data_IF_041975286631
#
_entry.id   IF_041975286631
#
_cell.length_a   1.000
_cell.length_b   1.000
_cell.length_c   1.000
_cell.angle_alpha   90.00
_cell.angle_beta   90.00
_cell.angle_gamma   90.00
#
_symmetry.space_group_name_H-M   'P 1'
#
loop_
_entity.id
_entity.type
_entity.pdbx_description
1 polymer ?
#
# COMPACT_ATOMS: atom_id res chain seq x y z
N UNK A 1 9.01 3.92 28.16
CA UNK A 1 10.08 3.34 27.60
C UNK A 1 11.32 4.63 26.58
N UNK A 2 12.53 4.37 26.47
CA UNK A 2 12.66 5.68 25.62
C UNK A 2 12.65 5.24 24.03
N UNK A 3 12.86 5.98 23.53
CA UNK A 3 12.62 5.83 22.06
C UNK A 3 14.20 5.08 21.54
N UNK A 4 13.86 4.19 20.41
CA UNK A 4 14.79 3.39 20.37
C UNK A 4 16.00 4.13 19.56
N UNK A 5 17.08 4.35 19.46
CA UNK A 5 18.08 4.95 18.64
C UNK A 5 17.93 5.43 17.41
N UNK A 6 17.53 4.47 16.31
CA UNK A 6 17.22 3.90 15.22
C UNK A 6 15.99 5.57 14.96
N UNK A 7 15.68 5.38 16.02
CA UNK A 7 13.76 6.26 15.33
C UNK A 7 14.25 7.21 16.09
N UNK A 8 15.03 7.79 16.51
CA UNK A 8 15.96 9.34 17.05
C UNK A 8 16.46 9.65 15.49
N UNK A 9 17.24 8.80 14.83
CA UNK A 9 18.19 8.92 13.57
C UNK A 9 16.86 9.37 12.22
N UNK A 10 16.02 8.58 12.33
CA UNK A 10 14.89 8.65 11.60
C UNK A 10 14.39 10.10 11.37
N UNK A 11 13.64 10.25 12.55
CA UNK A 11 13.37 11.76 12.96
C UNK A 11 13.74 13.23 12.35
N UNK A 12 15.19 12.54 12.17
CA UNK A 12 16.20 13.82 11.90
C UNK A 12 16.18 14.10 10.25
N UNK A 13 15.59 13.02 9.08
CA UNK A 13 15.49 13.03 7.96
C UNK A 13 14.12 13.69 7.25
N UNK A 14 14.55 13.98 6.03
CA UNK A 14 13.19 14.39 5.62
C UNK A 14 12.71 12.96 5.39
N UNK A 15 11.07 13.20 5.65
CA UNK A 15 9.96 12.12 6.01
C UNK A 15 10.17 10.86 4.74
N UNK A 16 10.30 11.22 3.29
CA UNK A 16 10.04 10.55 2.62
C UNK A 16 11.43 9.95 2.50
N UNK A 17 12.64 10.41 2.65
CA UNK A 17 13.53 9.78 2.81
C UNK A 17 14.00 8.49 4.28
N UNK A 18 13.20 9.01 5.82
CA UNK A 18 13.44 8.19 6.31
C UNK A 18 12.54 7.28 6.15
N UNK A 19 11.29 6.91 5.45
CA UNK A 19 10.35 6.01 4.80
C UNK A 19 11.24 4.63 4.19
N UNK A 20 11.87 5.27 3.09
CA UNK A 20 12.83 4.13 2.22
C UNK A 20 13.76 3.44 2.84
N UNK A 21 14.46 4.69 3.87
CA UNK A 21 15.20 3.82 4.70
C UNK A 21 15.07 3.13 5.60
N UNK A 22 13.77 3.43 6.68
CA UNK A 22 13.21 2.38 7.30
C UNK A 22 12.82 1.05 6.44
N UNK A 23 12.39 0.96 5.37
CA UNK A 23 11.99 -0.01 4.68
C UNK A 23 12.72 -1.04 4.08
N UNK A 24 13.97 -0.30 3.83
CA UNK A 24 15.43 -0.89 3.33
C UNK A 24 15.80 -1.47 4.20
N UNK A 25 15.67 -1.40 5.50
CA UNK A 25 16.62 -1.46 6.78
C UNK A 25 15.89 -2.94 7.29
N UNK A 26 14.64 -2.42 7.34
CA UNK A 26 13.65 -3.45 7.60
C UNK A 26 13.79 -5.10 6.64
N UNK A 27 13.69 -4.67 5.02
CA UNK A 27 13.80 -6.08 4.14
C UNK A 27 15.52 -6.54 4.33
N UNK A 28 16.59 -5.55 4.64
CA UNK A 28 17.79 -6.44 4.77
C UNK A 28 17.91 -6.90 6.64
N UNK A 29 17.08 -6.78 7.28
CA UNK A 29 17.23 -7.23 8.92
C UNK A 29 15.97 -8.74 9.09
N UNK A 30 15.41 -8.46 8.06
CA UNK A 30 14.87 -10.39 8.07
C UNK A 30 15.55 -10.94 7.65
N UNK A 31 16.42 -11.11 6.42
CA UNK A 31 17.49 -11.59 5.95
C UNK A 31 18.23 -11.95 7.15
N UNK A 32 18.55 -11.80 7.90
CA UNK A 32 19.27 -12.05 9.30
C UNK A 32 18.71 -13.16 10.23
N UNK A 33 18.85 -13.99 10.45
CA UNK A 33 17.79 -15.04 11.56
C UNK A 33 17.83 -14.21 12.84
N UNK A 34 16.64 -14.38 13.42
CA UNK A 34 16.58 -13.72 14.86
C UNK A 34 16.82 -12.15 15.09
N UNK A 35 16.94 -11.46 14.32
CA UNK A 35 17.03 -10.02 14.29
C UNK A 35 15.70 -9.52 14.02
N UNK A 36 14.79 -9.84 13.79
CA UNK A 36 13.31 -9.61 13.67
C UNK A 36 12.77 -10.94 13.76
N UNK A 37 11.87 -11.23 14.92
CA UNK A 37 11.13 -12.01 15.72
C UNK A 37 9.83 -11.46 16.67
N UNK A 38 8.99 -10.84 15.90
CA UNK A 38 7.47 -10.88 16.36
C UNK A 38 6.95 -12.15 16.98
N UNK A 39 6.05 -11.81 17.73
CA UNK A 39 5.52 -12.53 18.64
C UNK A 39 4.08 -12.47 17.88
N UNK A 40 3.46 -13.54 17.29
CA UNK A 40 2.34 -13.73 16.22
C UNK A 40 1.69 -13.42 17.46
N UNK A 41 0.12 -13.14 17.88
CA UNK A 41 -0.84 -13.31 18.48
C UNK A 41 -2.11 -13.94 17.49
N UNK A 42 -2.51 -14.87 17.83
CA UNK A 42 -3.20 -15.82 17.07
C UNK A 42 -4.50 -15.43 16.96
N UNK A 43 -4.73 -14.82 16.81
CA UNK A 43 -6.06 -13.93 16.61
C UNK A 43 -7.56 -13.96 15.53
N UNK A 44 -7.10 -15.29 14.89
CA UNK A 44 -7.61 -15.60 13.42
C UNK A 44 -9.18 -14.78 13.47
N UNK A 45 -9.74 -14.36 12.20
CA UNK A 45 -10.69 -13.83 11.66
C UNK A 45 -11.08 -14.68 10.27
N UNK A 46 -11.90 -14.98 9.98
CA UNK A 46 -12.64 -15.63 8.75
C UNK A 46 -13.45 -14.38 8.14
N UNK A 47 -13.33 -13.25 6.90
CA UNK A 47 -14.15 -12.30 6.40
C UNK A 47 -13.85 -12.44 5.08
N UNK A 48 -15.05 -12.37 4.23
CA UNK A 48 -15.38 -12.43 2.71
C UNK A 48 -14.62 -13.64 2.39
N UNK A 49 -14.40 -14.46 2.88
CA UNK A 49 -13.88 -15.72 2.58
C UNK A 49 -12.45 -16.06 2.77
N UNK A 50 -11.80 -15.40 3.44
CA UNK A 50 -10.49 -15.29 3.27
C UNK A 50 -10.65 -15.04 5.00
N UNK A 51 -9.04 -15.88 4.89
CA UNK A 51 -8.49 -16.56 6.64
C UNK A 51 -7.23 -15.24 7.15
N UNK A 52 -7.56 -14.67 7.84
CA UNK A 52 -6.60 -13.58 8.48
C UNK A 52 -6.14 -14.29 9.72
N UNK A 53 -4.69 -14.51 9.83
CA UNK A 53 -4.20 -15.16 11.04
C UNK A 53 -4.43 -14.36 12.22
N UNK A 54 -4.82 -12.76 12.06
CA UNK A 54 -5.01 -12.30 13.21
C UNK A 54 -5.47 -10.65 12.70
N UNK A 55 -6.12 -9.98 13.48
CA UNK A 55 -7.21 -8.61 12.85
C UNK A 55 -6.31 -7.35 12.36
N UNK A 56 -5.12 -7.29 12.67
CA UNK A 56 -4.68 -6.65 12.76
C UNK A 56 -4.08 -6.08 10.93
N UNK A 57 -4.49 -5.15 10.04
CA UNK A 57 -3.76 -5.15 8.77
C UNK A 57 -2.65 -3.91 8.81
N UNK A 58 -2.06 -3.93 7.81
CA UNK A 58 -1.58 -2.86 7.22
C UNK A 58 -1.57 -2.51 6.46
N UNK A 59 -2.21 -0.85 5.98
CA UNK A 59 -3.00 -0.34 4.99
C UNK A 59 -2.17 0.04 4.00
N UNK A 60 -2.67 0.50 2.91
CA UNK A 60 -2.15 0.80 1.81
C UNK A 60 -1.82 2.06 2.33
N UNK A 61 -0.54 2.22 0.95
CA UNK A 61 0.56 3.84 1.05
C UNK A 61 1.51 3.61 1.61
N UNK A 62 1.80 2.18 2.77
CA UNK A 62 3.00 2.32 2.94
C UNK A 62 3.91 1.59 1.74
N UNK A 63 4.02 0.44 1.43
CA UNK A 63 4.44 -0.44 0.58
C UNK A 63 3.26 -0.63 -1.16
N UNK A 64 3.78 0.67 -1.19
CA UNK A 64 3.24 1.03 -2.75
C UNK A 64 3.47 -0.03 -4.01
N UNK A 65 4.64 -0.87 -3.78
CA UNK A 65 5.15 -1.29 -5.35
C UNK A 65 5.10 -2.92 -5.12
N UNK A 66 4.79 -3.41 -3.41
CA UNK A 66 5.01 -4.73 -3.18
C UNK A 66 6.53 -4.94 -2.71
N UNK A 67 7.58 -4.06 -2.50
CA UNK A 67 8.73 -3.91 -2.56
C UNK A 67 9.09 -4.74 -1.09
N UNK A 68 8.42 -4.85 -0.37
CA UNK A 68 8.53 -5.24 1.03
C UNK A 68 7.77 -5.98 1.89
N UNK A 69 6.31 -6.65 1.26
CA UNK A 69 5.54 -7.68 1.71
C UNK A 69 6.11 -8.44 2.78
N UNK A 70 6.93 -9.22 2.35
CA UNK A 70 7.93 -10.48 3.35
C UNK A 70 8.25 -9.60 4.76
N UNK A 71 9.23 -9.08 4.32
CA UNK A 71 9.72 -7.70 5.72
C UNK A 71 8.53 -7.51 6.64
N UNK A 72 7.89 -6.67 5.90
CA UNK A 72 6.38 -6.26 6.83
C UNK A 72 5.88 -7.15 7.54
N UNK A 73 5.48 -8.39 6.40
CA UNK A 73 4.98 -9.52 7.16
C UNK A 73 5.36 -10.18 8.61
N UNK A 74 6.66 -9.90 8.25
CA UNK A 74 7.86 -10.89 9.10
C UNK A 74 7.84 -9.84 11.02
N UNK A 75 6.65 -8.62 10.19
CA UNK A 75 6.32 -7.91 11.94
C UNK A 75 5.03 -8.14 12.39
N UNK A 76 4.60 -8.98 11.89
CA UNK A 76 3.52 -9.75 12.28
C UNK A 76 1.89 -9.54 11.66
N UNK A 77 2.31 -9.03 11.08
CA UNK A 77 0.98 -8.43 10.73
C UNK A 77 -0.45 -9.66 9.64
N UNK A 78 -1.48 -9.73 10.10
CA UNK A 78 -2.44 -11.04 9.38
C UNK A 78 -2.49 -10.44 7.88
N UNK A 79 -2.97 -8.72 7.84
CA UNK A 79 -2.91 -8.61 6.20
C UNK A 79 -1.37 -7.43 6.17
N UNK A 80 -1.57 -7.18 4.68
CA UNK A 80 -0.70 -6.34 4.27
C UNK A 80 -1.81 -6.12 3.07
N UNK A 81 -1.76 -4.42 2.95
CA UNK A 81 -2.76 -3.75 1.90
C UNK A 81 -1.61 -3.07 1.04
N UNK A 82 -0.99 -3.41 -0.33
CA UNK A 82 0.16 -2.83 -1.23
C UNK A 82 -0.73 -1.77 -1.92
N UNK A 83 0.13 -1.37 -2.35
CA UNK A 83 -0.18 -0.14 -3.44
C UNK A 83 -0.57 1.42 -2.76
N UNK A 84 -1.24 2.72 -3.24
CA UNK A 84 -2.17 2.03 -4.70
C UNK A 84 -0.98 2.22 -5.40
N UNK A 85 -1.54 1.07 -6.37
CA UNK A 85 -0.95 1.16 -7.89
C UNK A 85 -1.63 1.73 -9.19
N UNK A 86 -1.88 1.90 -9.94
CA UNK A 86 -1.79 2.25 -11.15
C UNK A 86 -1.58 1.51 -12.34
N UNK A 87 -1.96 1.48 -13.54
CA UNK A 87 -1.41 0.79 -14.66
C UNK A 87 -0.11 0.83 -15.08
N UNK A 88 0.16 2.42 -15.54
CA UNK A 88 1.44 2.88 -15.53
C UNK A 88 2.45 3.36 -14.77
N UNK A 89 3.51 3.05 -14.64
CA UNK A 89 4.26 3.39 -13.40
C UNK A 89 4.13 5.23 -13.75
N UNK A 90 4.00 5.71 -12.09
CA UNK A 90 4.29 7.66 -12.43
C UNK A 90 5.11 8.02 -11.03
N UNK A 91 5.33 9.45 -11.24
CA UNK A 91 6.18 9.36 -10.39
C UNK A 91 5.26 10.35 -8.88
N UNK A 92 4.28 10.65 -9.39
CA UNK A 92 3.33 11.24 -8.15
C UNK A 92 3.69 12.80 -7.87
N UNK A 93 3.67 13.33 -7.06
CA UNK A 93 3.45 15.18 -6.88
C UNK A 93 4.83 15.76 -6.69
N UNK A 94 5.45 16.42 -7.32
CA UNK A 94 6.88 16.94 -6.72
C UNK A 94 6.84 17.00 -5.33
N UNK A 95 8.05 16.93 -4.88
CA UNK A 95 8.36 16.90 -2.88
C UNK A 95 8.81 18.42 -2.83
N UNK A 96 8.76 18.95 -1.75
CA UNK A 96 8.33 17.77 -0.95
C UNK A 96 6.98 17.89 -0.13
N UNK A 97 6.48 16.61 0.02
CA UNK A 97 4.91 15.92 -0.28
C UNK A 97 4.54 14.75 0.55
N UNK A 98 5.26 14.88 2.04
CA UNK A 98 5.30 14.15 3.39
C UNK A 98 5.62 14.89 4.28
N UNK A 99 4.60 15.50 5.18
CA UNK A 99 5.25 15.90 6.58
C UNK A 99 4.61 15.17 7.74
N UNK A 100 5.48 16.01 8.37
CA UNK A 100 5.10 14.96 9.95
C UNK A 100 4.78 15.99 11.36
N UNK A 101 3.80 15.81 11.86
CA UNK A 101 3.35 16.63 12.61
C UNK A 101 3.36 15.72 14.37
N UNK A 102 4.70 15.63 15.07
CA UNK A 102 4.86 14.77 16.08
C UNK A 102 3.87 15.12 17.12
N UNK A 103 3.62 16.30 17.36
CA UNK A 103 3.12 16.91 18.70
C UNK A 103 1.54 16.42 18.82
N UNK A 104 0.86 16.05 17.26
CA UNK A 104 -0.31 15.64 16.98
C UNK A 104 -0.47 13.98 16.87
N UNK A 105 1.25 13.60 16.87
CA UNK A 105 0.75 11.62 15.90
C UNK A 105 0.59 11.71 14.90
N UNK A 106 0.58 12.48 14.21
CA UNK A 106 -0.20 13.22 12.52
C UNK A 106 0.62 13.38 11.26
N UNK A 107 0.68 12.97 10.11
CA UNK A 107 1.03 12.50 9.29
C UNK A 107 0.31 13.44 8.08
N UNK A 108 0.71 14.46 7.20
CA UNK A 108 0.51 15.28 6.00
C UNK A 108 0.98 14.34 4.59
N UNK A 109 0.32 14.14 3.88
CA UNK A 109 0.88 13.94 2.26
C UNK A 109 -0.30 14.39 1.49
N UNK A 110 1.06 14.32 0.16
CA UNK A 110 -0.23 14.63 -1.45
C UNK A 110 0.98 13.69 -2.43
N UNK A 111 0.72 13.03 -2.09
CA UNK A 111 2.23 12.49 -2.59
C UNK A 111 1.87 11.43 -4.17
N UNK A 112 0.53 11.54 -4.26
CA UNK A 112 -0.21 11.64 -5.60
C UNK A 112 -0.19 10.46 -6.22
N UNK A 113 -0.03 9.13 -5.91
CA UNK A 113 -0.37 8.04 -6.32
C UNK A 113 1.25 7.45 -7.47
N UNK A 114 2.59 7.49 -6.23
CA UNK A 114 4.05 7.22 -6.84
C UNK A 114 3.93 5.92 -6.75
N UNK A 115 3.95 5.22 -7.64
CA UNK A 115 4.42 3.64 -7.97
C UNK A 115 5.22 3.61 -8.92
N UNK A 116 5.28 2.19 -9.08
CA UNK A 116 6.55 1.64 -10.40
C UNK A 116 5.16 0.39 -11.62
N UNK A 117 3.62 1.07 -11.34
CA UNK A 117 2.72 0.39 -12.03
C UNK A 117 2.77 -1.32 -11.54
N UNK A 118 1.26 -1.49 -12.04
CA UNK A 118 0.72 -2.57 -11.55
C UNK A 118 1.51 -3.92 -12.27
N UNK A 119 1.97 -3.80 -13.33
CA UNK A 119 2.94 -5.33 -13.48
C UNK A 119 3.90 -5.68 -12.61
N UNK A 120 4.61 -4.22 -12.07
CA UNK A 120 6.28 -4.28 -11.01
C UNK A 120 5.20 -5.00 -9.87
N UNK A 121 4.46 -4.83 -9.47
CA UNK A 121 3.35 -4.79 -8.03
C UNK A 121 3.28 -6.47 -8.03
N UNK A 122 2.26 -7.20 -9.21
CA UNK A 122 2.45 -8.49 -10.09
C UNK A 122 3.22 -9.12 -9.66
N UNK A 123 4.24 -9.00 -10.45
CA UNK A 123 6.04 -10.01 -10.25
C UNK A 123 6.13 -10.14 -8.89
N UNK A 124 5.70 -8.73 -8.05
CA UNK A 124 6.58 -8.53 -6.85
C UNK A 124 5.62 -9.99 -5.75
N UNK A 125 4.20 -10.09 -6.33
CA UNK A 125 3.61 -10.60 -5.18
C UNK A 125 3.89 -11.97 -5.47
N UNK A 126 4.06 -12.54 -7.08
CA UNK A 126 4.36 -13.87 -7.56
C UNK A 126 5.75 -14.36 -6.53
N UNK A 127 6.06 -13.77 -6.27
CA UNK A 127 7.41 -14.33 -5.31
C UNK A 127 7.04 -14.00 -3.79
N UNK A 128 6.40 -13.45 -3.24
CA UNK A 128 6.36 -13.19 -1.60
C UNK A 128 6.27 -14.82 -1.20
N UNK A 129 6.47 -14.56 -0.13
CA UNK A 129 6.64 -15.81 1.14
C UNK A 129 5.97 -15.81 1.78
N UNK A 130 5.57 -14.41 2.29
CA UNK A 130 4.48 -13.81 3.32
C UNK A 130 3.02 -14.79 3.18
N UNK A 131 2.96 -15.37 4.22
CA UNK A 131 1.67 -16.45 4.19
C UNK A 131 0.19 -16.06 4.49
N UNK A 132 -0.05 -14.38 5.12
CA UNK A 132 -0.96 -13.48 5.55
C UNK A 132 -1.56 -13.33 4.29
N UNK A 133 -3.11 -12.16 4.33
CA UNK A 133 -3.61 -11.98 3.52
C UNK A 133 -3.31 -11.19 2.44
N UNK A 134 -2.97 -10.65 1.93
CA UNK A 134 -2.48 -9.56 0.51
C UNK A 134 -3.37 -9.02 0.19
N UNK A 135 -3.61 -7.90 -0.05
CA UNK A 135 -4.65 -6.94 -0.78
C UNK A 135 -4.02 -6.11 -1.47
N UNK A 136 -4.55 -5.68 -2.62
CA UNK A 136 -4.28 -5.20 -4.10
C UNK A 136 -4.69 -3.50 -3.92
N UNK A 137 -4.89 -2.48 -3.35
CA UNK A 137 -5.29 -1.02 -3.40
C UNK A 137 -4.82 -0.77 -5.36
N UNK A 138 -5.71 -0.18 -6.18
CA UNK A 138 -5.94 0.27 -7.14
C UNK A 138 -6.24 1.67 -7.53
N UNK A 139 -6.04 1.82 -8.34
CA UNK A 139 -6.47 3.65 -8.38
C UNK A 139 -5.76 3.92 -10.06
N UNK A 140 -6.46 4.92 -10.46
CA UNK A 140 -6.10 5.59 -11.63
C UNK A 140 -4.90 6.21 -11.82
N UNK A 141 -4.58 6.36 -12.98
CA UNK A 141 -3.18 7.22 -13.44
C UNK A 141 -3.38 8.50 -13.70
N UNK A 142 -2.42 9.38 -13.52
CA UNK A 142 -2.91 11.09 -13.53
C UNK A 142 -3.59 11.60 -14.52
N UNK A 143 -3.02 11.36 -15.82
CA UNK A 143 -3.39 11.56 -17.03
C UNK A 143 -4.21 11.00 -17.62
N UNK A 144 -5.28 10.09 -17.38
CA UNK A 144 -6.45 9.54 -17.78
C UNK A 144 -7.66 9.54 -17.61
N UNK A 145 -8.06 10.44 -18.26
CA UNK A 145 -9.66 11.05 -18.31
C UNK A 145 -10.48 10.67 -16.92
N UNK A 146 -11.03 11.39 -15.94
CA UNK A 146 -12.20 10.66 -15.14
C UNK A 146 -13.03 9.91 -15.47
N UNK A 147 -13.85 10.05 -16.86
CA UNK A 147 -14.57 9.77 -17.67
C UNK A 147 -13.91 8.33 -18.00
N UNK A 148 -12.65 8.20 -18.42
CA UNK A 148 -11.77 6.62 -18.72
C UNK A 148 -11.42 5.97 -17.47
N UNK A 149 -11.67 6.19 -16.13
CA UNK A 149 -11.26 5.81 -15.11
C UNK A 149 -11.18 4.54 -14.82
N UNK A 150 -12.78 3.88 -15.17
CA UNK A 150 -13.30 2.07 -15.57
C UNK A 150 -11.73 1.59 -16.47
N UNK A 151 -11.23 1.93 -17.38
CA UNK A 151 -10.50 1.55 -18.22
C UNK A 151 -9.04 1.21 -17.49
N UNK A 152 -8.59 2.48 -16.32
CA UNK A 152 -7.34 2.23 -15.59
C UNK A 152 -7.58 0.92 -14.29
N UNK A 153 -8.81 1.01 -13.67
CA UNK A 153 -9.18 -0.18 -12.75
C UNK A 153 -9.09 -1.70 -13.43
N UNK A 154 -9.85 -1.61 -14.54
CA UNK A 154 -9.82 -2.89 -14.91
C UNK A 154 -8.16 -3.53 -15.83
N UNK A 155 -7.41 -2.48 -15.80
CA UNK A 155 -5.86 -2.95 -16.41
C UNK A 155 -5.19 -2.80 -15.37
N UNK A 156 -5.37 -2.77 -14.07
CA UNK A 156 -5.17 -3.43 -12.96
C UNK A 156 -5.71 -4.67 -12.39
N UNK A 157 -6.98 -4.79 -12.56
CA UNK A 157 -7.18 -6.87 -12.15
C UNK A 157 -6.80 -7.53 -13.01
N UNK A 158 -6.34 -7.45 -14.49
CA UNK A 158 -6.01 -9.07 -14.57
C UNK A 158 -4.26 -9.15 -14.11
N UNK A 159 -3.31 -8.39 -14.24
CA UNK A 159 -2.36 -8.83 -13.59
C UNK A 159 -2.19 -9.48 -11.99
N UNK A 160 -3.14 -8.49 -11.14
CA UNK A 160 -3.46 -9.16 -10.06
C UNK A 160 -4.19 -9.87 -9.51
N UNK A 161 -5.04 -10.56 -10.23
CA UNK A 161 -5.66 -12.02 -10.31
C UNK A 161 -4.99 -13.13 -10.01
N UNK A 162 -5.27 -13.46 -9.12
CA UNK A 162 -4.52 -14.97 -8.59
C UNK A 162 -3.56 -14.67 -7.93
N UNK A 163 -3.00 -13.31 -7.63
CA UNK A 163 -1.49 -12.58 -6.83
C UNK A 163 -2.28 -12.09 -5.60
N UNK A 164 -3.15 -11.66 -5.76
CA UNK A 164 -3.54 -10.26 -4.67
C UNK A 164 -4.74 -11.38 -4.03
N UNK A 165 -5.33 -11.65 -3.20
CA UNK A 165 -5.94 -12.44 -2.18
C UNK A 165 -7.77 -11.02 -2.38
N UNK A 166 -6.95 -9.89 -1.87
CA UNK A 166 -8.71 -9.12 -2.74
C UNK A 166 -7.95 -7.49 -3.29
N UNK A 167 -9.44 -6.58 -3.81
CA UNK A 167 -8.87 -5.87 -4.41
C UNK A 167 -9.57 -4.53 -3.48
N UNK A 168 -8.93 -3.90 -3.36
CA UNK A 168 -9.51 -2.32 -2.84
C UNK A 168 -9.04 -1.21 -4.39
N UNK A 169 -10.65 -0.60 -4.33
CA UNK A 169 -10.90 0.01 -5.47
C UNK A 169 -10.71 1.05 -4.89
N UNK A 170 -9.57 2.28 -4.72
CA UNK A 170 -9.63 3.16 -4.60
C UNK A 170 -9.79 4.75 -5.09
N UNK A 171 -10.99 5.06 -5.21
CA UNK A 171 -11.87 6.01 -5.38
C UNK A 171 -12.14 7.56 -4.13
N UNK A 172 -11.11 7.42 -3.48
CA UNK A 172 -11.34 8.33 -1.81
C UNK A 172 -9.72 9.48 -1.93
N UNK A 173 -8.47 9.43 -3.06
CA UNK A 173 -7.83 10.15 -2.57
C UNK A 173 -7.94 11.41 -2.95
N UNK A 174 -7.77 12.42 -2.32
CA UNK A 174 -7.74 13.95 -2.36
C UNK A 174 -6.58 14.33 -3.15
N UNK A 175 -5.60 13.41 -3.66
CA UNK A 175 -4.28 13.65 -4.17
C UNK A 175 -4.51 13.41 -5.75
N UNK A 176 -5.73 13.57 -6.07
CA UNK A 176 -6.00 13.16 -7.82
C UNK A 176 -7.09 13.61 -8.24
N UNK A 177 -6.84 14.59 -9.20
CA UNK A 177 -7.81 15.41 -9.22
C UNK A 177 -9.41 14.85 -9.81
N UNK A 178 -10.50 14.74 -9.15
CA UNK A 178 -11.50 14.69 -9.66
C UNK A 178 -12.11 13.01 -9.24
N UNK A 179 -10.95 12.44 -8.53
CA UNK A 179 -11.28 10.89 -8.17
C UNK A 179 -12.31 10.91 -7.13
N UNK A 180 -12.78 11.87 -6.63
CA UNK A 180 -13.64 11.29 -5.30
C UNK A 180 -15.04 11.72 -5.71
N UNK A 181 -14.94 12.22 -6.95
CA UNK A 181 -16.72 12.35 -7.56
C UNK A 181 -16.82 10.67 -8.07
N UNK A 182 -16.07 10.18 -8.08
CA UNK A 182 -16.34 8.36 -8.61
C UNK A 182 -17.11 7.49 -7.45
N UNK A 183 -17.25 8.37 -6.09
CA UNK A 183 -17.94 7.67 -5.14
C UNK A 183 -19.33 7.70 -4.69
N UNK A 184 -19.65 8.33 -5.78
CA UNK A 184 -21.35 8.79 -5.76
C UNK A 184 -22.44 8.68 -7.25
N UNK A 185 -23.30 8.13 -7.37
CA UNK A 185 -24.04 8.71 -8.39
C UNK A 185 -23.94 7.62 -9.55
N UNK A 186 -24.19 8.36 -10.81
CA UNK A 186 -23.99 7.39 -11.91
C UNK A 186 -22.63 6.80 -12.04
N UNK A 187 -21.83 7.63 -11.60
CA UNK A 187 -20.40 7.64 -12.16
C UNK A 187 -19.67 6.11 -10.99
N UNK A 188 -20.29 6.02 -10.01
CA UNK A 188 -19.97 4.78 -8.92
C UNK A 188 -20.64 3.60 -9.53
N UNK A 189 -22.23 3.97 -10.09
CA UNK A 189 -23.08 2.60 -10.68
C UNK A 189 -22.21 2.44 -11.96
N UNK A 190 -21.76 3.33 -12.83
CA UNK A 190 -21.00 2.86 -14.31
C UNK A 190 -19.57 2.36 -13.11
N UNK A 191 -18.73 2.35 -12.78
CA UNK A 191 -17.59 1.93 -11.92
C UNK A 191 -17.80 0.52 -11.62
N UNK A 192 -18.54 0.45 -10.56
CA UNK A 192 -18.91 -0.87 -10.24
C UNK A 192 -19.27 -2.06 -11.44
N UNK A 193 -20.52 -1.82 -11.96
CA UNK A 193 -21.10 -2.55 -13.01
C UNK A 193 -19.75 -2.91 -13.97
N UNK A 194 -18.59 -1.99 -13.99
CA UNK A 194 -17.96 -2.35 -15.12
C UNK A 194 -16.80 -3.03 -14.40
N UNK A 195 -16.48 -3.66 -13.59
CA UNK A 195 -15.37 -4.07 -12.78
C UNK A 195 -15.93 -5.82 -12.82
#
# INVERSE_FOLDING_TARGET
MSAPWYQRVLWRVPPELAHGLALNGLDWATRVPGLVAPQLARDSRSVFGLHFPNPVGLAAGLDKNADYVDGLGALGFGAIEIGTVTPRPQPGNPRPRLFRIPQHHALINRMGFNNKGVAHAARRLERRRFAGVVGANIGKNRDTPLDDALSDYRACLEPLHGVADYITVNVSSPNTPGLRTLQSGAAFERLLGGL
#
